data_IF_160380822475
#
_entry.id   IF_160380822475
#
_cell.length_a   1.000
_cell.length_b   1.000
_cell.length_c   1.000
_cell.angle_alpha   90.00
_cell.angle_beta   90.00
_cell.angle_gamma   90.00
#
_symmetry.space_group_name_H-M   'P 1'
#
loop_
_entity.id
_entity.type
_entity.pdbx_description
1 polymer ?
#
# COMPACT_ATOMS: atom_id res chain seq x y z
N UNK A 1 28.53 -48.64 23.01
CA UNK A 1 26.95 -49.42 23.19
C UNK A 1 26.15 -48.37 24.08
N UNK A 2 25.25 -47.06 23.38
CA UNK A 2 24.65 -47.00 23.93
C UNK A 2 24.80 -45.02 24.30
N UNK A 3 24.94 -44.22 24.11
CA UNK A 3 23.72 -42.79 23.85
C UNK A 3 23.40 -42.69 24.90
N UNK A 4 23.94 -41.05 24.94
CA UNK A 4 23.58 -40.04 26.38
C UNK A 4 22.48 -39.55 25.74
N UNK A 5 21.36 -39.65 26.54
CA UNK A 5 20.47 -38.80 27.33
C UNK A 5 20.17 -37.74 26.07
N UNK A 6 19.26 -38.33 25.19
CA UNK A 6 18.58 -37.56 24.37
C UNK A 6 16.93 -36.99 25.51
N UNK A 7 16.70 -35.40 25.37
CA UNK A 7 15.67 -34.94 25.94
C UNK A 7 15.17 -34.87 27.63
N UNK A 8 15.24 -33.97 28.32
CA UNK A 8 14.66 -32.95 28.64
C UNK A 8 14.25 -31.29 28.34
N UNK A 9 13.54 -31.37 27.44
CA UNK A 9 13.00 -29.84 27.13
C UNK A 9 11.41 -30.31 27.58
N UNK A 10 10.75 -30.15 28.20
CA UNK A 10 9.32 -30.44 28.01
C UNK A 10 8.66 -29.81 27.43
N UNK A 11 7.82 -29.85 26.28
CA UNK A 11 7.24 -28.26 25.63
C UNK A 11 6.25 -27.54 26.92
N UNK A 12 7.08 -25.88 26.17
CA UNK A 12 6.46 -25.27 26.74
C UNK A 12 5.09 -25.27 26.94
N UNK A 13 3.99 -25.40 27.58
CA UNK A 13 2.28 -25.97 27.35
C UNK A 13 1.91 -24.64 26.52
N UNK A 14 2.34 -23.79 27.25
CA UNK A 14 1.69 -22.20 26.83
C UNK A 14 2.68 -21.01 25.57
N UNK A 15 3.89 -21.86 24.88
CA UNK A 15 4.70 -20.62 23.90
C UNK A 15 3.89 -21.44 22.59
N UNK A 16 4.37 -20.26 21.99
CA UNK A 16 3.55 -20.14 20.57
C UNK A 16 4.60 -19.43 19.87
N UNK A 17 5.37 -20.43 18.79
CA UNK A 17 6.67 -19.74 18.29
C UNK A 17 5.84 -18.87 16.64
N UNK A 18 6.35 -17.60 16.78
CA UNK A 18 5.89 -16.73 15.29
C UNK A 18 7.27 -17.04 15.05
N UNK A 19 7.73 -17.82 13.88
CA UNK A 19 8.91 -18.29 13.23
C UNK A 19 9.27 -17.41 12.22
N UNK A 20 8.08 -16.22 11.22
CA UNK A 20 8.07 -15.29 10.57
C UNK A 20 8.76 -13.99 11.11
N UNK A 21 8.15 -13.49 12.60
CA UNK A 21 8.60 -12.26 12.91
C UNK A 21 10.17 -12.65 13.37
N UNK A 22 10.68 -11.95 12.57
CA UNK A 22 12.20 -11.13 12.54
C UNK A 22 11.68 -10.26 13.78
N UNK A 23 12.99 -10.16 14.28
CA UNK A 23 13.30 -9.14 15.67
C UNK A 23 12.69 -7.60 15.59
N UNK A 24 12.60 -7.00 13.69
CA UNK A 24 12.43 -6.11 13.09
C UNK A 24 11.10 -5.78 13.26
N UNK A 25 9.93 -7.22 13.32
CA UNK A 25 8.70 -7.24 13.60
C UNK A 25 7.98 -7.57 14.78
N UNK A 26 8.65 -7.37 16.03
CA UNK A 26 8.23 -7.06 17.44
C UNK A 26 7.52 -6.03 17.38
N UNK A 27 7.73 -5.01 16.60
CA UNK A 27 6.57 -3.82 16.32
C UNK A 27 5.29 -4.39 16.26
N UNK A 28 4.90 -5.77 15.87
CA UNK A 28 3.56 -6.42 15.76
C UNK A 28 3.07 -6.16 17.20
N UNK A 29 4.06 -7.21 18.15
CA UNK A 29 3.83 -7.39 19.17
C UNK A 29 3.51 -5.95 20.23
N UNK A 30 4.40 -5.20 19.82
CA UNK A 30 4.48 -3.95 20.98
C UNK A 30 3.00 -3.19 20.36
N UNK A 31 2.25 -3.02 18.97
CA UNK A 31 1.12 -2.43 18.85
C UNK A 31 0.34 -3.24 19.66
N UNK A 32 -0.16 -4.69 19.72
CA UNK A 32 -1.14 -5.49 20.21
C UNK A 32 -1.13 -5.16 21.79
N UNK A 33 0.22 -5.21 22.55
CA UNK A 33 0.01 -4.49 24.21
C UNK A 33 -0.65 -3.18 24.08
N UNK A 34 0.50 -2.09 23.31
CA UNK A 34 0.43 -0.60 23.80
C UNK A 34 -0.76 -0.15 22.62
N UNK A 35 -1.70 -0.54 21.72
CA UNK A 35 -2.55 -0.15 20.55
C UNK A 35 -1.79 1.18 19.71
N UNK A 36 -0.64 1.17 19.75
CA UNK A 36 -0.22 2.62 19.08
C UNK A 36 0.94 1.64 17.88
N UNK A 37 0.95 2.23 16.81
CA UNK A 37 2.30 2.79 15.76
C UNK A 37 3.11 3.42 15.96
N UNK A 38 4.56 3.40 16.49
CA UNK A 38 5.66 4.32 16.13
C UNK A 38 5.27 5.04 14.89
N UNK A 39 5.62 6.39 14.83
CA UNK A 39 5.27 7.11 13.77
C UNK A 39 6.52 7.53 12.94
N UNK A 40 7.27 7.29 13.39
CA UNK A 40 9.25 7.18 12.78
C UNK A 40 9.07 5.50 11.87
N UNK A 41 8.45 4.70 12.01
CA UNK A 41 8.60 3.40 11.32
C UNK A 41 9.36 3.71 9.98
N UNK A 42 10.49 3.09 9.89
CA UNK A 42 10.54 3.14 7.91
C UNK A 42 9.26 2.87 7.31
N UNK A 43 9.39 2.31 6.04
CA UNK A 43 8.57 2.06 4.80
C UNK A 43 8.81 0.65 5.20
N UNK A 44 9.99 0.32 4.80
CA UNK A 44 9.90 -1.20 4.88
C UNK A 44 9.45 -1.93 6.17
N UNK A 45 9.48 -1.63 7.50
CA UNK A 45 8.81 -2.30 8.42
C UNK A 45 7.20 -2.14 8.42
N UNK A 46 6.87 -0.82 7.80
CA UNK A 46 5.58 -0.73 7.52
C UNK A 46 5.07 -1.85 6.67
N UNK A 47 5.35 -2.22 5.44
CA UNK A 47 5.19 -3.00 4.79
C UNK A 47 5.33 -4.32 5.06
N UNK A 48 6.48 -4.98 6.25
CA UNK A 48 6.28 -6.23 6.86
C UNK A 48 5.23 -6.57 7.39
N UNK A 49 4.82 -5.08 8.48
CA UNK A 49 3.69 -4.94 9.78
C UNK A 49 2.48 -5.02 8.69
N UNK A 50 1.87 -5.13 7.52
CA UNK A 50 1.23 -4.98 7.09
C UNK A 50 1.03 -6.16 6.58
N UNK A 51 1.85 -7.23 5.70
CA UNK A 51 1.80 -8.63 5.67
C UNK A 51 1.68 -9.10 6.64
N UNK A 52 1.90 -9.08 8.04
CA UNK A 52 1.79 -9.36 9.83
C UNK A 52 0.19 -8.96 9.96
N UNK A 53 -0.08 -8.22 9.83
CA UNK A 53 -1.79 -7.54 10.22
C UNK A 53 -2.49 -8.48 9.26
N UNK A 54 -1.85 -8.80 8.03
CA UNK A 54 -2.94 -9.57 6.97
C UNK A 54 -2.89 -10.93 7.48
N UNK A 55 -1.84 -11.43 7.98
CA UNK A 55 -1.45 -12.66 8.15
C UNK A 55 -2.34 -12.75 9.73
N UNK A 56 -2.14 -12.06 10.50
CA UNK A 56 -2.32 -12.56 12.16
C UNK A 56 -4.03 -12.10 12.42
N UNK A 57 -4.64 -11.54 10.74
CA UNK A 57 -6.04 -10.87 10.89
C UNK A 57 -6.18 -9.50 12.08
N UNK A 58 -5.12 -9.03 12.17
CA UNK A 58 -5.15 -7.52 12.71
C UNK A 58 -5.54 -6.46 12.28
N UNK A 59 -7.15 -6.18 12.44
CA UNK A 59 -7.56 -5.30 11.15
C UNK A 59 -7.26 -3.76 11.46
N UNK A 60 -7.07 -3.40 12.43
CA UNK A 60 -6.73 -2.15 12.96
C UNK A 60 -5.27 -1.79 12.85
N UNK A 61 -4.65 -2.61 12.70
CA UNK A 61 -2.90 -2.47 12.55
C UNK A 61 -2.99 -2.22 11.10
N UNK A 62 -3.71 -3.13 10.51
CA UNK A 62 -3.64 -3.82 9.10
C UNK A 62 -4.47 -1.66 8.45
N UNK A 63 -5.22 -1.11 9.00
CA UNK A 63 -5.90 0.15 8.88
C UNK A 63 -4.80 1.10 9.44
N UNK A 64 -4.22 1.37 9.96
CA UNK A 64 -3.13 2.10 10.61
C UNK A 64 -1.79 2.21 9.76
N UNK A 65 -1.34 0.88 8.78
CA UNK A 65 -0.46 1.03 8.31
C UNK A 65 -0.53 1.51 7.01
N UNK A 66 -1.74 0.79 6.30
CA UNK A 66 -2.59 1.66 5.01
C UNK A 66 -2.49 2.86 5.45
N UNK A 67 -3.12 3.77 5.90
CA UNK A 67 -3.24 4.52 6.39
C UNK A 67 -2.00 5.37 6.40
N UNK A 68 -0.82 5.05 6.88
CA UNK A 68 0.40 5.67 7.35
C UNK A 68 1.18 5.35 5.76
N UNK A 69 1.74 4.28 5.10
CA UNK A 69 1.65 4.41 3.56
C UNK A 69 0.79 4.99 2.51
N UNK A 70 -0.14 5.27 3.06
CA UNK A 70 -1.30 6.20 2.01
C UNK A 70 -0.78 7.48 2.26
N UNK A 71 -0.69 7.88 3.23
CA UNK A 71 0.45 9.57 3.59
C UNK A 71 1.31 9.37 3.01
N UNK A 72 2.00 8.59 2.62
CA UNK A 72 3.44 8.28 2.09
C UNK A 72 3.61 8.58 0.55
N UNK A 73 2.56 8.61 -0.28
CA UNK A 73 2.69 8.61 -1.42
C UNK A 73 3.05 9.45 -2.11
N UNK A 74 4.10 9.70 -3.16
CA UNK A 74 4.55 10.90 -3.73
C UNK A 74 5.03 10.22 -5.32
N UNK A 75 4.17 11.66 -5.78
CA UNK A 75 5.26 10.92 -7.25
C UNK A 75 6.27 10.61 -7.94
N UNK A 76 7.23 10.70 -6.73
CA UNK A 76 8.65 9.63 -7.23
C UNK A 76 8.87 8.46 -6.77
N UNK A 77 7.46 8.00 -5.42
CA UNK A 77 7.62 6.45 -5.43
C UNK A 77 6.29 6.18 -5.44
N UNK A 78 4.85 6.50 -6.27
CA UNK A 78 3.57 5.87 -6.53
C UNK A 78 3.84 5.05 -7.83
N UNK A 79 4.51 4.36 -8.32
CA UNK A 79 4.94 3.08 -9.47
C UNK A 79 5.41 2.11 -8.55
N UNK A 80 6.44 2.17 -7.33
CA UNK A 80 6.36 1.39 -6.58
C UNK A 80 5.12 1.04 -5.38
N UNK A 81 4.71 2.32 -5.21
CA UNK A 81 3.42 2.14 -4.25
C UNK A 81 2.59 1.55 -5.26
N UNK A 82 2.24 1.32 -6.62
CA UNK A 82 0.86 0.55 -6.64
C UNK A 82 1.34 -0.89 -6.98
N UNK A 83 3.07 -1.49 -7.48
CA UNK A 83 3.04 -2.58 -7.58
C UNK A 83 2.84 -2.99 -6.31
N UNK A 84 3.07 -2.60 -5.20
CA UNK A 84 2.87 -3.13 -3.64
C UNK A 84 1.12 -2.90 -3.49
N UNK A 85 0.42 -2.20 -3.84
CA UNK A 85 -0.76 -1.77 -3.65
C UNK A 85 -1.70 -3.10 -4.44
N UNK A 86 -0.64 -3.86 -5.43
CA UNK A 86 -1.45 -4.88 -6.11
C UNK A 86 -1.08 -6.34 -5.21
N UNK A 87 0.37 -6.54 -5.12
CA UNK A 87 0.75 -7.41 -3.99
C UNK A 87 -0.28 -7.70 -2.94
N UNK A 88 -0.73 -6.28 -2.03
CA UNK A 88 -1.38 -6.61 -0.91
C UNK A 88 -2.80 -6.60 -0.72
N UNK A 89 -3.47 -6.28 -1.92
CA UNK A 89 -4.77 -6.37 -2.36
C UNK A 89 -5.48 -5.16 -1.46
N UNK A 90 -4.51 -3.99 -1.00
CA UNK A 90 -5.05 -3.09 -0.28
C UNK A 90 -6.06 -1.75 -1.58
N UNK A 91 -7.15 -2.11 -0.98
CA UNK A 91 -8.35 -0.99 -2.02
C UNK A 91 -7.67 0.78 -1.66
N UNK A 92 -7.13 0.86 -0.68
CA UNK A 92 -7.28 2.30 -0.01
C UNK A 92 -6.02 2.63 -0.49
N UNK A 93 -4.67 2.00 -0.46
CA UNK A 93 -3.85 2.07 -0.93
C UNK A 93 -3.51 2.41 -2.64
N UNK A 94 -3.91 1.59 -3.36
CA UNK A 94 -4.26 1.36 -5.10
C UNK A 94 -5.17 2.97 -5.23
N UNK A 95 -6.10 2.71 -4.57
CA UNK A 95 -6.94 4.75 -4.73
C UNK A 95 -6.48 5.31 -4.80
N UNK A 96 -5.25 5.76 -3.79
CA UNK A 96 -4.49 6.83 -3.43
C UNK A 96 -3.09 6.86 -4.37
N UNK A 97 -2.73 5.53 -4.89
CA UNK A 97 -1.25 5.96 -5.34
C UNK A 97 -2.01 5.86 -6.72
N UNK A 98 -3.16 5.77 -7.36
CA UNK A 98 -4.31 5.88 -8.91
C UNK A 98 -4.14 7.50 -8.63
N UNK A 99 -4.92 8.25 -7.75
CA UNK A 99 -5.37 9.59 -7.56
C UNK A 99 -3.94 10.28 -7.88
N UNK A 100 -2.76 10.11 -7.04
CA UNK A 100 -1.00 10.52 -7.38
C UNK A 100 -0.62 10.52 -8.64
N UNK A 101 -0.86 9.40 -9.38
CA UNK A 101 -0.92 9.38 -10.72
C UNK A 101 -1.39 10.51 -11.48
N UNK A 102 -3.05 10.28 -11.58
CA UNK A 102 -3.65 11.14 -11.99
C UNK A 102 -3.22 12.82 -11.33
N UNK A 103 -3.56 13.05 -11.11
CA UNK A 103 -2.89 14.36 -9.94
C UNK A 103 -1.09 15.07 -10.43
N UNK A 104 -0.26 14.22 -10.57
CA UNK A 104 0.95 14.05 -11.47
C UNK A 104 1.59 13.48 -12.43
N UNK A 105 0.27 13.25 -13.64
CA UNK A 105 0.11 12.26 -14.90
C UNK A 105 1.45 12.52 -15.38
N UNK A 106 1.89 14.17 -15.76
CA UNK A 106 3.15 14.27 -16.67
C UNK A 106 4.10 14.01 -16.17
N UNK A 107 4.30 14.37 -14.83
CA UNK A 107 5.62 13.76 -14.10
C UNK A 107 5.86 12.28 -14.08
N UNK A 108 5.10 11.37 -13.77
CA UNK A 108 4.85 9.90 -13.88
C UNK A 108 5.13 9.07 -15.08
N UNK A 109 4.24 9.72 -15.81
CA UNK A 109 4.64 9.00 -17.44
C UNK A 109 5.31 9.15 -18.17
N UNK A 110 5.64 10.81 -17.90
CA UNK A 110 7.36 10.84 -18.56
C UNK A 110 8.42 10.58 -17.76
N UNK A 111 8.51 9.66 -16.78
CA UNK A 111 9.60 9.26 -16.05
C UNK A 111 10.61 8.27 -16.61
N UNK A 112 11.65 7.87 -16.94
CA UNK A 112 11.81 6.36 -16.98
C UNK A 112 11.38 5.36 -16.28
N UNK A 113 11.68 5.58 -14.88
CA UNK A 113 11.20 4.66 -14.29
C UNK A 113 9.79 4.51 -14.93
N UNK A 114 8.90 5.11 -15.61
CA UNK A 114 7.38 4.22 -16.16
C UNK A 114 8.08 3.41 -17.38
N UNK A 115 8.95 3.63 -17.44
CA UNK A 115 9.13 2.82 -19.36
C UNK A 115 9.80 1.07 -18.70
N UNK A 116 10.58 1.10 -17.26
CA UNK A 116 10.81 0.10 -16.73
C UNK A 116 9.49 -0.20 -15.80
N UNK A 117 8.55 0.41 -15.44
CA UNK A 117 7.30 -0.30 -14.94
C UNK A 117 6.40 -0.63 -16.15
N UNK A 118 6.46 -0.02 -16.86
CA UNK A 118 5.48 -0.81 -18.34
C UNK A 118 5.75 -1.89 -18.41
N UNK A 119 7.06 -2.37 -18.58
CA UNK A 119 7.65 -3.49 -19.17
C UNK A 119 7.63 -4.85 -18.13
N UNK A 120 7.38 -4.78 -16.80
CA UNK A 120 7.14 -5.53 -15.90
C UNK A 120 5.53 -5.40 -15.85
N UNK A 121 4.64 -4.32 -15.65
CA UNK A 121 3.09 -4.32 -15.44
C UNK A 121 2.46 -3.23 -16.07
N UNK A 122 2.06 -4.87 -17.34
CA UNK A 122 1.37 -4.04 -18.44
C UNK A 122 -0.13 -3.94 -18.06
N UNK A 123 -0.85 -4.72 -17.22
CA UNK A 123 -1.83 -4.45 -16.50
C UNK A 123 -2.42 -3.25 -15.73
N UNK A 124 -1.60 -2.74 -15.18
CA UNK A 124 -1.31 -1.44 -14.51
C UNK A 124 -1.35 -0.26 -15.70
N UNK A 125 -0.34 -0.14 -16.45
CA UNK A 125 -0.61 0.52 -17.62
C UNK A 125 -1.54 0.82 -18.15
N UNK A 126 -2.24 -0.36 -18.44
CA UNK A 126 -3.95 -0.28 -19.07
C UNK A 126 -4.51 0.52 -18.30
N UNK A 127 -4.77 0.09 -16.68
CA UNK A 127 -5.55 0.91 -15.53
C UNK A 127 -5.13 2.34 -15.76
N UNK A 128 -3.67 2.97 -15.32
CA UNK A 128 -3.50 4.10 -15.92
C UNK A 128 -3.84 5.07 -16.71
N UNK A 129 -3.55 4.35 -17.73
CA UNK A 129 -4.01 4.83 -19.42
C UNK A 129 -5.71 5.27 -19.16
N UNK A 130 -6.37 4.03 -18.90
CA UNK A 130 -7.83 4.42 -19.05
C UNK A 130 -8.28 5.47 -17.90
N UNK A 131 -7.74 5.63 -16.38
CA UNK A 131 -8.35 6.41 -15.20
C UNK A 131 -7.74 7.92 -16.28
N UNK A 132 -6.44 8.08 -16.66
CA UNK A 132 -5.87 9.29 -17.04
C UNK A 132 -7.28 9.92 -18.21
N UNK A 133 -7.96 8.69 -19.37
CA UNK A 133 -8.76 9.29 -20.40
C UNK A 133 -10.29 9.85 -19.48
N UNK A 134 -10.21 8.96 -18.66
CA UNK A 134 -11.82 8.96 -18.15
C UNK A 134 -11.52 10.72 -17.28
N UNK A 135 -10.12 11.23 -16.57
CA UNK A 135 -10.42 12.48 -15.98
C UNK A 135 -10.39 12.99 -16.85
N UNK A 136 -9.71 13.30 -18.06
CA UNK A 136 -9.97 13.94 -19.31
C UNK A 136 -11.23 14.49 -19.76
N UNK A 137 -11.93 13.22 -19.76
CA UNK A 137 -13.60 12.99 -20.22
C UNK A 137 -14.52 14.30 -18.57
N UNK A 138 -14.01 14.06 -17.89
CA UNK A 138 -14.68 14.67 -17.16
C UNK A 138 -14.35 16.36 -16.85
N UNK A 139 -12.99 16.39 -17.18
CA UNK A 139 -12.72 18.39 -17.39
C UNK A 139 -13.49 18.94 -18.40
N UNK A 140 -13.59 18.39 -19.45
CA UNK A 140 -14.46 18.46 -20.63
C UNK A 140 -15.85 18.78 -20.64
N UNK A 141 -16.60 18.29 -19.27
CA UNK A 141 -18.43 18.28 -19.51
C UNK A 141 -18.29 19.52 -18.44
N UNK A 142 -17.40 20.25 -17.93
CA UNK A 142 -17.59 21.09 -16.97
C UNK A 142 -17.75 22.50 -17.47
N UNK A 143 -16.93 22.59 -18.71
CA UNK A 143 -16.84 23.87 -19.77
C UNK A 143 -17.79 24.03 -20.07
N UNK A 144 -18.90 23.00 -20.20
CA UNK A 144 -20.03 23.30 -21.31
C UNK A 144 -21.44 23.56 -21.59
N UNK A 145 -21.54 24.17 -19.44
CA UNK A 145 -22.55 24.37 -19.20
C UNK A 145 -22.70 26.39 -18.77
N UNK A 146 -21.88 27.10 -18.58
CA UNK A 146 -22.10 28.15 -18.87
C UNK A 146 -21.76 28.97 -20.23
N UNK A 147 -23.08 29.25 -21.38
CA UNK A 147 -23.57 29.60 -22.07
C UNK A 147 -24.32 29.15 -22.88
N UNK A 148 -25.68 30.17 -21.87
CA UNK A 148 -26.80 30.52 -22.78
C UNK A 148 -27.80 31.56 -22.40
N UNK A 149 -27.38 32.76 -22.42
CA UNK A 149 -27.91 33.78 -22.43
C UNK A 149 -29.47 33.86 -23.83
N UNK A 150 -30.23 34.65 -23.66
CA UNK A 150 -30.45 35.84 -23.11
C UNK A 150 -32.10 36.41 -23.20
N UNK A 151 -32.60 37.11 -22.63
CA UNK A 151 -33.70 37.87 -22.55
C UNK A 151 -35.33 36.89 -22.50
N UNK A 152 -35.85 37.44 -21.56
CA UNK A 152 -37.64 37.99 -22.30
C UNK A 152 -38.14 38.70 -20.98
N UNK A 153 -38.15 39.41 -21.09
CA UNK A 153 -38.95 41.21 -21.23
C UNK A 153 -40.36 41.42 -20.30
#
# INVERSE_FOLDING_TARGET
MLSGDEHCKAPARDSFSLPELSHDELSLLAFLYTSALDRDLPERHLHALLVAADKYDVAFLRRACEARLAAAVEPRNVLRTLEVAELSSSAVFRERAMDTVLQHAEQVVFSPEYDEFAVRNAALCVEITRALLAKMSMSTTVRSTDKSDPHHA
#
